data_IF_868706921110
#
_entry.id   IF_868706921110
#
_cell.length_a   1.000
_cell.length_b   1.000
_cell.length_c   1.000
_cell.angle_alpha   90.00
_cell.angle_beta   90.00
_cell.angle_gamma   90.00
#
_symmetry.space_group_name_H-M   'P 1'
#
loop_
_entity.id
_entity.type
_entity.pdbx_description
1 polymer ?
#
# COMPACT_ATOMS: atom_id res chain seq x y z
N UNK A 1 41.67 90.21 -16.65
CA UNK A 1 40.22 90.46 -16.29
C UNK A 1 39.48 89.48 -17.49
N UNK A 2 38.28 88.36 -16.93
CA UNK A 2 38.10 87.62 -17.31
C UNK A 2 37.38 88.12 -18.47
N UNK A 3 37.68 88.47 -19.84
CA UNK A 3 37.14 88.46 -20.62
C UNK A 3 36.02 87.90 -21.50
N UNK A 4 34.72 87.77 -21.08
CA UNK A 4 33.53 86.53 -21.39
C UNK A 4 33.47 87.17 -22.86
N UNK A 5 34.06 86.39 -23.62
CA UNK A 5 34.36 86.89 -25.37
C UNK A 5 33.09 85.16 -25.68
N UNK A 6 32.89 85.33 -27.15
CA UNK A 6 32.10 84.71 -27.44
C UNK A 6 32.60 82.95 -27.60
N UNK A 7 33.41 83.22 -27.80
CA UNK A 7 34.80 81.85 -28.10
C UNK A 7 34.23 81.05 -26.32
N UNK A 8 34.07 81.41 -25.17
CA UNK A 8 33.71 80.93 -23.90
C UNK A 8 32.49 79.95 -24.30
N UNK A 9 31.62 81.22 -24.81
CA UNK A 9 30.12 80.58 -24.85
C UNK A 9 30.34 79.40 -26.00
N UNK A 10 30.82 79.08 -27.41
CA UNK A 10 31.09 78.07 -27.73
C UNK A 10 31.63 76.85 -27.54
N UNK A 11 32.58 77.06 -26.52
CA UNK A 11 33.67 76.19 -26.05
C UNK A 11 32.58 75.58 -24.80
N UNK A 12 31.95 75.96 -24.35
CA UNK A 12 30.81 75.74 -23.41
C UNK A 12 30.13 75.22 -24.04
N UNK A 13 29.59 75.48 -25.14
CA UNK A 13 28.44 74.49 -25.91
C UNK A 13 29.22 73.15 -26.95
N UNK A 14 30.08 73.20 -26.92
CA UNK A 14 30.74 72.28 -27.66
C UNK A 14 31.13 71.11 -26.15
N UNK A 15 31.46 71.26 -25.30
CA UNK A 15 31.93 70.40 -24.03
C UNK A 15 30.49 69.82 -23.76
N UNK A 16 29.32 70.77 -24.08
CA UNK A 16 27.74 70.42 -23.51
C UNK A 16 27.23 69.23 -24.96
N UNK A 17 27.82 69.48 -25.77
CA UNK A 17 27.62 68.36 -26.94
C UNK A 17 28.52 67.39 -26.65
N UNK A 18 29.87 67.03 -26.06
CA UNK A 18 30.27 65.91 -26.00
C UNK A 18 29.85 65.38 -24.71
N UNK A 19 29.57 66.37 -23.45
CA UNK A 19 28.56 65.84 -22.53
C UNK A 19 27.44 64.68 -22.79
N UNK A 20 26.48 65.41 -23.65
CA UNK A 20 25.97 64.48 -24.29
C UNK A 20 26.28 63.09 -25.20
N UNK A 21 27.09 63.73 -26.16
CA UNK A 21 27.29 62.17 -26.44
C UNK A 21 28.06 61.44 -26.22
N UNK A 22 28.76 61.47 -24.92
CA UNK A 22 29.41 60.58 -23.91
C UNK A 22 27.98 60.12 -23.12
N UNK A 23 27.47 60.73 -22.57
CA UNK A 23 26.27 60.40 -21.51
C UNK A 23 25.30 59.10 -22.84
N UNK A 24 25.26 59.46 -23.77
CA UNK A 24 24.30 58.43 -24.77
C UNK A 24 25.32 56.98 -25.67
N UNK A 25 26.90 57.37 -25.46
CA UNK A 25 28.01 56.01 -25.96
C UNK A 25 28.26 55.21 -25.52
N UNK A 26 28.58 55.59 -24.15
CA UNK A 26 29.38 55.27 -23.07
C UNK A 26 28.44 54.91 -21.82
N UNK A 27 28.21 56.18 -21.18
CA UNK A 27 27.51 55.60 -19.85
C UNK A 27 26.50 55.18 -19.61
N UNK A 28 25.47 55.04 -20.88
CA UNK A 28 24.30 54.32 -20.53
C UNK A 28 24.39 53.21 -20.96
N UNK A 29 25.49 52.22 -21.87
CA UNK A 29 25.85 51.26 -22.31
C UNK A 29 26.45 50.50 -21.40
N UNK A 30 27.14 51.26 -20.35
CA UNK A 30 28.26 50.63 -19.10
C UNK A 30 27.03 50.21 -18.30
N UNK A 31 26.43 51.66 -17.47
CA UNK A 31 25.60 51.14 -16.76
C UNK A 31 24.36 50.08 -16.85
N UNK A 32 23.61 49.94 -17.72
CA UNK A 32 23.22 48.71 -18.44
C UNK A 32 23.73 47.08 -18.66
N UNK A 33 25.14 47.27 -18.65
CA UNK A 33 26.09 45.83 -18.92
C UNK A 33 26.06 45.48 -17.59
N UNK A 34 26.66 46.60 -16.65
CA UNK A 34 26.49 46.92 -14.93
C UNK A 34 25.44 46.15 -14.53
N UNK A 35 23.84 46.53 -14.70
CA UNK A 35 22.90 46.64 -14.07
C UNK A 35 22.43 44.75 -14.70
N UNK A 36 22.66 44.45 -16.26
CA UNK A 36 22.70 42.98 -16.57
C UNK A 36 23.07 41.91 -15.97
N UNK A 37 24.51 42.29 -15.68
CA UNK A 37 25.33 41.52 -14.99
C UNK A 37 24.73 41.39 -13.37
N UNK A 38 24.85 42.37 -12.91
CA UNK A 38 24.05 41.90 -11.36
C UNK A 38 22.23 41.69 -11.47
N UNK A 39 22.00 41.59 -12.37
CA UNK A 39 20.44 40.77 -12.38
C UNK A 39 20.94 39.22 -13.04
N UNK A 40 21.66 38.71 -14.17
CA UNK A 40 22.19 37.32 -13.91
C UNK A 40 22.55 36.68 -12.66
N UNK A 41 23.65 37.24 -11.59
CA UNK A 41 24.21 36.86 -10.57
C UNK A 41 22.98 36.69 -9.67
N UNK A 42 21.88 37.41 -9.58
CA UNK A 42 21.36 37.48 -8.42
C UNK A 42 20.08 36.37 -9.14
N UNK A 43 19.77 36.87 -10.19
CA UNK A 43 18.83 35.52 -10.61
C UNK A 43 19.20 34.12 -10.63
N UNK A 44 20.50 34.11 -10.72
CA UNK A 44 21.00 32.58 -10.99
C UNK A 44 21.11 32.11 -9.34
N UNK A 45 21.20 33.00 -8.58
CA UNK A 45 20.99 32.76 -6.91
C UNK A 45 19.56 32.40 -6.28
N UNK A 46 19.01 33.18 -7.08
CA UNK A 46 17.57 33.01 -6.57
C UNK A 46 16.73 31.79 -7.11
N UNK A 47 17.22 31.73 -8.56
CA UNK A 47 16.41 30.12 -8.60
C UNK A 47 17.22 28.90 -8.61
N UNK A 48 18.54 29.39 -8.32
CA UNK A 48 18.92 27.87 -7.69
C UNK A 48 18.46 27.61 -6.19
N UNK A 49 18.29 28.38 -5.29
CA UNK A 49 17.62 28.34 -3.65
C UNK A 49 15.92 28.14 -4.42
N UNK A 50 15.39 28.34 -4.92
CA UNK A 50 14.28 28.21 -5.29
C UNK A 50 13.75 26.59 -5.46
N UNK A 51 14.87 26.07 -6.85
CA UNK A 51 14.76 24.87 -7.08
C UNK A 51 15.22 23.80 -6.42
N UNK A 52 16.48 24.11 -5.11
CA UNK A 52 17.01 23.07 -4.12
C UNK A 52 15.73 23.59 -2.92
N UNK A 53 14.95 24.66 -2.32
CA UNK A 53 13.61 24.52 -1.97
C UNK A 53 12.41 23.43 -2.34
N UNK A 54 12.55 23.72 -3.71
CA UNK A 54 11.39 22.74 -4.54
C UNK A 54 11.70 20.98 -4.39
N UNK A 55 13.20 21.02 -4.47
CA UNK A 55 13.54 19.84 -4.45
C UNK A 55 13.38 18.66 -3.11
N UNK A 56 13.80 19.63 -2.35
CA UNK A 56 13.43 19.36 -0.40
C UNK A 56 12.53 19.23 0.05
N UNK A 57 11.39 19.89 -0.47
CA UNK A 57 9.87 19.78 -0.51
C UNK A 57 9.27 18.45 -1.17
N UNK A 58 9.63 18.30 -2.48
CA UNK A 58 8.85 17.00 -3.35
C UNK A 58 9.87 15.61 -2.53
N UNK A 59 11.33 15.77 -2.13
CA UNK A 59 12.07 14.57 -1.47
C UNK A 59 10.86 14.52 0.00
N UNK A 60 10.63 15.19 0.64
CA UNK A 60 10.01 15.07 2.03
C UNK A 60 8.40 14.64 1.76
N UNK A 61 8.18 15.14 0.93
CA UNK A 61 6.75 14.52 0.43
C UNK A 61 7.05 13.27 0.24
N UNK A 62 7.96 12.91 -1.03
CA UNK A 62 8.00 11.60 -0.90
C UNK A 62 8.26 10.72 0.11
N UNK A 63 8.76 10.74 0.89
CA UNK A 63 9.27 10.00 1.73
C UNK A 63 8.27 10.09 2.68
N UNK A 64 7.27 10.88 3.20
CA UNK A 64 5.99 10.73 3.58
C UNK A 64 5.19 9.76 3.28
N UNK A 65 5.25 10.28 2.30
CA UNK A 65 3.77 8.93 0.72
C UNK A 65 4.38 7.60 1.45
N UNK A 66 5.88 7.59 1.39
CA UNK A 66 6.19 6.03 1.13
C UNK A 66 6.22 5.36 2.37
N UNK A 67 6.15 6.17 3.74
CA UNK A 67 6.05 5.98 5.03
C UNK A 67 4.35 5.57 5.32
N UNK A 68 3.90 6.74 4.92
CA UNK A 68 2.42 6.03 5.21
C UNK A 68 1.91 4.90 4.29
N UNK A 69 2.34 4.88 2.91
CA UNK A 69 2.12 3.45 1.89
C UNK A 69 2.71 1.99 2.97
N UNK A 70 3.84 2.37 3.03
CA UNK A 70 4.38 1.30 4.14
C UNK A 70 3.44 0.49 5.65
N UNK A 71 2.94 1.79 5.91
CA UNK A 71 2.31 1.67 7.28
C UNK A 71 1.06 1.20 7.06
N UNK A 72 0.21 1.42 6.11
CA UNK A 72 -0.88 0.85 5.13
C UNK A 72 -0.84 -0.12 4.70
N UNK A 73 -0.05 -0.71 4.01
CA UNK A 73 0.82 -2.13 3.78
C UNK A 73 0.54 -3.15 4.77
N UNK A 74 1.41 -2.26 5.69
CA UNK A 74 1.70 -3.46 6.90
C UNK A 74 0.22 -3.81 7.89
N UNK A 75 -0.23 -2.58 8.00
CA UNK A 75 -1.63 -2.48 8.15
C UNK A 75 -2.67 -3.95 7.46
N UNK A 76 -2.48 -3.48 6.37
CA UNK A 76 -3.79 -4.50 5.50
C UNK A 76 -3.09 -6.15 5.50
N UNK A 77 -2.11 -6.18 5.69
CA UNK A 77 -1.43 -7.53 5.67
C UNK A 77 -1.19 -8.52 6.91
N UNK A 78 -1.56 -7.56 8.07
CA UNK A 78 -1.53 -7.91 9.30
C UNK A 78 -3.41 -8.33 9.63
N UNK A 79 -4.20 -7.03 8.73
CA UNK A 79 -5.88 -7.66 9.24
C UNK A 79 -6.03 -9.09 8.53
N UNK A 80 -5.56 -9.14 6.78
CA UNK A 80 -5.98 -9.90 6.30
C UNK A 80 -4.91 -11.60 6.68
N UNK A 81 -4.39 -11.03 7.68
CA UNK A 81 -3.33 -13.04 8.04
C UNK A 81 -4.52 -12.88 9.24
N UNK A 82 -5.08 -12.38 10.41
CA UNK A 82 -5.56 -12.19 11.50
C UNK A 82 -7.01 -12.87 11.12
N UNK A 83 -8.00 -12.15 9.79
CA UNK A 83 -9.10 -12.97 9.08
C UNK A 83 -8.68 -14.06 8.50
N UNK A 84 -7.17 -14.63 7.84
CA UNK A 84 -7.00 -15.92 7.06
C UNK A 84 -7.21 -16.48 8.72
N UNK A 85 -6.69 -16.43 9.86
CA UNK A 85 -5.91 -17.29 10.92
C UNK A 85 -7.50 -17.22 11.62
N UNK A 86 -8.50 -16.68 11.54
CA UNK A 86 -9.96 -17.12 12.09
C UNK A 86 -10.79 -17.97 11.55
N UNK A 87 -10.50 -17.60 9.98
CA UNK A 87 -11.16 -18.26 9.40
C UNK A 87 -10.70 -20.14 9.43
N UNK A 88 -9.32 -20.40 9.37
CA UNK A 88 -8.86 -21.81 9.39
C UNK A 88 -9.14 -22.48 10.58
N UNK A 89 -9.07 -21.61 11.75
CA UNK A 89 -9.60 -21.76 13.00
C UNK A 89 -11.21 -22.14 12.88
N UNK A 90 -11.92 -21.55 12.36
CA UNK A 90 -13.00 -21.49 11.92
C UNK A 90 -13.86 -23.23 11.13
N UNK A 91 -12.59 -23.17 10.31
CA UNK A 91 -12.87 -24.39 9.62
C UNK A 91 -12.24 -25.82 10.13
N UNK A 92 -11.34 -25.38 11.36
CA UNK A 92 -10.69 -26.94 11.93
C UNK A 92 -11.79 -27.42 13.32
N UNK A 93 -12.57 -26.07 13.75
CA UNK A 93 -13.40 -26.02 14.49
C UNK A 93 -14.65 -26.99 14.16
N UNK A 94 -15.86 -26.74 12.56
CA UNK A 94 -16.69 -26.78 12.27
C UNK A 94 -16.31 -28.15 11.36
N UNK A 95 -15.04 -28.71 10.89
CA UNK A 95 -14.55 -29.64 10.70
C UNK A 95 -14.44 -31.00 12.10
N UNK A 96 -14.31 -30.55 12.78
CA UNK A 96 -13.85 -31.36 14.20
C UNK A 96 -15.42 -31.38 14.43
N UNK A 97 -16.32 -30.57 14.57
CA UNK A 97 -17.74 -30.59 14.94
C UNK A 97 -18.50 -32.05 14.48
N UNK A 98 -18.14 -32.01 12.77
CA UNK A 98 -18.93 -32.75 11.70
C UNK A 98 -18.73 -34.12 12.32
N UNK A 99 -16.76 -34.27 12.38
CA UNK A 99 -16.14 -35.63 12.91
C UNK A 99 -16.99 -36.17 13.60
N UNK A 100 -16.88 -35.58 14.35
CA UNK A 100 -17.55 -35.97 16.10
C UNK A 100 -19.12 -36.69 16.06
N UNK A 101 -19.78 -35.75 15.66
CA UNK A 101 -21.40 -35.75 14.97
C UNK A 101 -21.00 -37.35 14.71
N UNK A 102 -20.19 -37.62 13.03
CA UNK A 102 -20.80 -38.66 12.17
C UNK A 102 -19.94 -39.79 13.19
N UNK A 103 -18.62 -39.75 14.14
CA UNK A 103 -18.91 -40.20 14.77
C UNK A 103 -20.00 -40.72 16.08
N UNK A 104 -20.66 -39.96 16.20
CA UNK A 104 -21.57 -40.25 17.43
C UNK A 104 -23.15 -41.50 16.25
N UNK A 105 -22.86 -40.60 15.59
CA UNK A 105 -24.18 -41.41 14.32
C UNK A 105 -23.39 -43.05 14.43
N UNK A 106 -21.99 -43.05 13.61
CA UNK A 106 -21.65 -44.88 13.61
C UNK A 106 -21.62 -45.64 14.60
N UNK A 107 -21.45 -44.82 16.01
CA UNK A 107 -21.69 -45.70 16.85
C UNK A 107 -22.91 -46.08 17.48
N UNK A 108 -23.73 -44.66 17.55
CA UNK A 108 -25.54 -45.12 17.67
C UNK A 108 -25.75 -46.41 16.72
N UNK A 109 -25.72 -46.00 15.14
CA UNK A 109 -25.69 -47.30 14.05
C UNK A 109 -25.36 -48.68 14.48
N UNK A 110 -24.16 -49.00 14.53
CA UNK A 110 -23.42 -49.85 15.55
C UNK A 110 -24.23 -50.48 16.06
N UNK A 111 -24.67 -49.73 17.12
CA UNK A 111 -25.69 -50.73 18.61
C UNK A 111 -26.92 -50.88 18.01
N UNK A 112 -27.57 -50.09 17.03
CA UNK A 112 -28.78 -50.91 16.18
C UNK A 112 -28.71 -52.47 15.78
N UNK A 113 -27.60 -52.06 14.77
CA UNK A 113 -27.03 -53.14 14.05
C UNK A 113 -26.82 -54.56 15.17
N UNK A 114 -25.96 -54.16 16.29
CA UNK A 114 -25.89 -55.27 17.03
C UNK A 114 -27.21 -56.07 17.73
N UNK A 115 -27.92 -54.94 18.37
CA UNK A 115 -29.45 -55.34 18.63
C UNK A 115 -29.95 -55.89 17.42
N UNK A 116 -29.92 -55.89 16.28
CA UNK A 116 -30.62 -56.59 15.39
C UNK A 116 -30.39 -57.89 15.25
N UNK A 117 -28.51 -58.13 15.13
CA UNK A 117 -28.49 -59.17 14.76
C UNK A 117 -28.45 -60.07 15.56
N UNK A 118 -28.63 -59.41 17.14
CA UNK A 118 -29.14 -60.30 18.10
C UNK A 118 -30.37 -61.08 18.02
N UNK A 119 -31.38 -60.50 17.61
CA UNK A 119 -32.48 -60.40 17.62
C UNK A 119 -32.92 -61.65 16.42
N UNK A 120 -32.05 -61.75 15.13
CA UNK A 120 -32.14 -62.45 14.38
C UNK A 120 -31.41 -63.93 14.77
N UNK A 121 -30.17 -63.61 15.56
CA UNK A 121 -29.53 -64.91 15.89
C UNK A 121 -30.73 -65.74 16.85
N UNK A 122 -31.40 -65.04 17.94
CA UNK A 122 -32.19 -65.96 18.63
C UNK A 122 -33.44 -65.99 18.06
N UNK A 123 -33.83 -65.54 16.85
CA UNK A 123 -34.79 -66.59 15.73
C UNK A 123 -34.48 -67.77 15.28
N UNK A 124 -33.09 -67.58 14.87
CA UNK A 124 -32.69 -68.30 14.01
C UNK A 124 -32.60 -69.80 14.67
N UNK A 125 -31.72 -69.49 15.88
CA UNK A 125 -31.62 -70.37 16.93
C UNK A 125 -32.97 -71.05 17.44
N UNK A 126 -33.96 -70.55 17.74
CA UNK A 126 -35.49 -70.76 18.00
C UNK A 126 -36.07 -71.77 16.68
N UNK A 127 -35.87 -71.40 15.48
CA UNK A 127 -36.05 -72.31 14.34
C UNK A 127 -35.01 -73.42 13.63
N UNK A 128 -33.79 -73.43 14.36
CA UNK A 128 -32.69 -74.32 14.23
C UNK A 128 -33.58 -75.27 15.51
N UNK A 129 -33.88 -75.03 16.99
CA UNK A 129 -34.34 -76.27 17.75
C UNK A 129 -35.62 -76.71 17.19
N UNK A 130 -36.43 -75.91 16.82
CA UNK A 130 -37.94 -76.74 16.27
C UNK A 130 -37.60 -78.13 15.17
N UNK A 131 -36.59 -77.44 14.39
CA UNK A 131 -36.22 -78.04 13.14
C UNK A 131 -35.41 -79.90 13.88
N UNK A 132 -34.24 -79.54 14.94
CA UNK A 132 -34.13 -80.41 15.33
C UNK A 132 -35.06 -81.14 16.34
N UNK A 133 -35.89 -80.46 16.93
CA UNK A 133 -36.81 -81.36 17.91
C UNK A 133 -37.71 -81.97 16.67
N UNK A 134 -38.15 -81.97 15.36
CA UNK A 134 -39.18 -82.44 14.85
C UNK A 134 -38.15 -83.71 13.71
N UNK A 135 -36.83 -83.57 13.61
CA UNK A 135 -36.27 -84.53 13.22
C UNK A 135 -36.04 -85.61 14.56
N UNK A 136 -35.95 -85.28 15.60
CA UNK A 136 -35.73 -86.21 16.43
C UNK A 136 -37.45 -86.72 17.16
N UNK A 137 -37.84 -85.95 16.75
CA UNK A 137 -39.27 -86.43 17.39
C UNK A 137 -39.88 -87.46 16.02
N UNK A 138 -39.74 -87.12 14.55
CA UNK A 138 -40.19 -87.75 13.66
C UNK A 138 -39.10 -88.95 13.57
N UNK A 139 -38.16 -89.25 14.24
CA UNK A 139 -37.48 -90.37 13.69
C UNK A 139 -38.08 -91.34 15.18
N UNK A 140 -38.98 -91.24 15.84
CA UNK A 140 -39.13 -92.10 17.31
C UNK A 140 -40.50 -92.94 16.83
N UNK A 141 -41.06 -92.99 15.62
CA UNK A 141 -41.59 -94.43 15.06
C UNK A 141 -41.09 -95.40 14.02
#
# INVERSE_FOLDING_TARGET
>A
MIELNVSLLIQAVNFLVLLVVLQRILYRPILQALEERARRTRGARGEVERVEEQGAELMAAYEADLAVARSQARARYQERRAEALAEAERIVAEEKQKAEAELAQHEQALAKRRESLLAELAEREAELAREVAAKALGRAL
#
